data_IF_518674336601
#
_entry.id   IF_518674336601
#
_cell.length_a   1.000
_cell.length_b   1.000
_cell.length_c   1.000
_cell.angle_alpha   90.00
_cell.angle_beta   90.00
_cell.angle_gamma   90.00
#
_symmetry.space_group_name_H-M   'P 1'
#
loop_
_entity.id
_entity.type
_entity.pdbx_description
1 polymer ?
#
# COMPACT_ATOMS: atom_id res chain seq x y z
N UNK A 1 12.19 -9.47 61.47
CA UNK A 1 12.83 -8.72 60.22
C UNK A 1 12.44 -9.29 59.10
N UNK A 2 10.96 -8.69 58.37
CA UNK A 2 10.90 -8.92 57.36
C UNK A 2 11.52 -8.13 56.11
N UNK A 3 12.92 -8.51 55.04
CA UNK A 3 13.87 -7.83 54.01
C UNK A 3 12.50 -7.97 53.44
N UNK A 4 12.34 -6.69 53.10
CA UNK A 4 11.10 -5.57 51.62
C UNK A 4 12.70 -6.56 50.67
N UNK A 5 11.97 -7.46 49.68
CA UNK A 5 13.15 -7.47 48.09
C UNK A 5 12.64 -6.26 47.45
N UNK A 6 13.35 -5.31 47.18
CA UNK A 6 13.66 -4.58 46.43
C UNK A 6 13.41 -4.52 44.58
N UNK A 7 11.89 -4.47 44.37
CA UNK A 7 11.33 -4.63 43.16
C UNK A 7 12.46 -3.78 42.29
N UNK A 8 13.26 -4.48 41.39
CA UNK A 8 14.27 -3.71 40.39
C UNK A 8 13.27 -3.75 39.27
N UNK A 9 13.32 -2.25 39.03
CA UNK A 9 12.45 -2.22 37.43
C UNK A 9 13.30 -2.88 36.33
N UNK A 10 12.51 -3.67 35.38
CA UNK A 10 13.54 -3.72 34.21
C UNK A 10 13.56 -2.42 33.69
N UNK A 11 14.75 -2.59 33.19
CA UNK A 11 15.24 -1.66 32.23
C UNK A 11 14.44 -1.41 31.09
N UNK A 12 13.60 -0.53 30.59
CA UNK A 12 13.00 -0.35 29.50
C UNK A 12 13.93 -0.04 28.23
N UNK A 13 14.06 -1.76 27.80
CA UNK A 13 15.05 -1.42 26.68
C UNK A 13 14.53 -0.99 25.66
N UNK A 14 15.45 0.30 25.18
CA UNK A 14 15.32 1.33 24.06
C UNK A 14 14.96 0.38 22.89
N UNK A 15 13.76 0.20 21.68
CA UNK A 15 13.66 -0.38 20.50
C UNK A 15 14.60 -0.16 19.80
N UNK A 16 14.86 -1.37 18.62
CA UNK A 16 15.84 -0.63 17.99
C UNK A 16 15.69 0.49 16.68
N UNK A 17 16.46 1.21 16.20
CA UNK A 17 16.09 2.26 15.39
C UNK A 17 15.97 1.47 14.12
N UNK A 18 15.28 0.72 13.66
CA UNK A 18 14.80 -0.11 12.29
C UNK A 18 13.95 0.88 10.74
N UNK A 19 15.18 0.70 10.12
CA UNK A 19 14.58 0.94 8.78
C UNK A 19 13.01 0.66 8.44
N UNK A 20 12.11 1.51 7.78
CA UNK A 20 11.17 0.95 7.65
C UNK A 20 10.20 1.14 6.29
N UNK A 21 9.71 0.05 5.48
CA UNK A 21 9.86 -0.05 4.28
C UNK A 21 8.25 1.03 3.99
N UNK A 22 7.84 1.35 2.95
CA UNK A 22 6.93 2.25 2.13
C UNK A 22 6.54 0.86 1.07
N UNK A 23 5.29 1.48 0.66
CA UNK A 23 4.93 0.92 -0.60
C UNK A 23 5.47 0.59 -1.92
N UNK A 24 5.45 0.48 -2.49
CA UNK A 24 6.30 0.43 -3.76
C UNK A 24 4.76 0.85 -4.42
N UNK A 25 4.89 2.26 -5.94
CA UNK A 25 3.87 2.44 -6.74
C UNK A 25 4.48 2.80 -7.92
N UNK A 26 3.82 2.16 -8.95
CA UNK A 26 4.44 2.45 -10.35
C UNK A 26 4.82 3.86 -11.43
N UNK A 27 3.77 4.29 -10.41
CA UNK A 27 4.01 5.84 -11.16
C UNK A 27 4.55 6.94 -10.31
N UNK A 28 5.24 6.05 -8.96
CA UNK A 28 6.21 7.26 -8.02
C UNK A 28 7.12 7.79 -8.76
N UNK A 29 7.68 7.60 -10.33
CA UNK A 29 8.75 7.67 -11.04
C UNK A 29 10.13 6.62 -10.51
N UNK A 30 10.12 5.91 -9.88
CA UNK A 30 11.02 5.58 -9.28
C UNK A 30 11.86 4.55 -10.19
N UNK A 31 13.43 4.53 -10.24
CA UNK A 31 14.37 4.08 -11.19
C UNK A 31 14.69 3.12 -10.67
N UNK A 32 13.75 1.70 -11.14
CA UNK A 32 14.24 0.31 -10.86
C UNK A 32 15.88 -0.38 -10.54
N UNK A 33 16.45 0.45 -11.19
CA UNK A 33 18.01 -0.07 -11.86
C UNK A 33 18.76 0.45 -10.30
N UNK A 34 18.12 1.59 -9.48
CA UNK A 34 18.90 2.37 -8.67
C UNK A 34 17.94 1.08 -6.69
N UNK A 35 17.68 0.25 -7.53
CA UNK A 35 17.13 -0.65 -6.28
C UNK A 35 17.48 -2.15 -5.99
N UNK A 36 17.76 -2.49 -5.42
CA UNK A 36 18.19 -4.43 -5.20
C UNK A 36 16.52 -4.85 -4.70
N UNK A 37 16.83 -6.30 -5.42
CA UNK A 37 15.57 -6.94 -4.77
C UNK A 37 15.33 -8.34 -4.71
N UNK A 38 15.01 -8.65 -3.45
CA UNK A 38 14.44 -9.61 -2.52
C UNK A 38 13.25 -9.96 -2.48
N UNK A 39 13.59 -11.45 -1.91
CA UNK A 39 11.72 -12.14 -1.54
C UNK A 39 11.81 -10.94 -0.10
N UNK A 40 10.14 -10.92 -0.09
CA UNK A 40 9.81 -10.73 1.42
C UNK A 40 9.75 -11.76 1.88
N UNK A 41 10.02 -12.21 3.45
CA UNK A 41 10.26 -13.22 4.03
C UNK A 41 8.66 -12.93 5.09
N UNK A 42 8.15 -13.54 5.32
CA UNK A 42 6.45 -13.92 6.25
C UNK A 42 7.01 -14.32 7.54
N UNK A 43 8.09 -13.48 8.35
CA UNK A 43 8.41 -14.33 9.70
C UNK A 43 7.96 -13.48 11.28
N UNK A 44 9.23 -13.04 11.78
CA UNK A 44 9.15 -12.18 13.23
C UNK A 44 10.50 -11.40 12.63
N UNK A 45 10.43 -10.16 12.38
CA UNK A 45 11.54 -9.45 12.71
C UNK A 45 12.34 -9.27 13.42
N UNK A 46 13.49 -9.33 13.39
CA UNK A 46 14.48 -9.84 14.79
C UNK A 46 15.54 -9.24 14.29
N UNK A 47 15.69 -8.43 15.13
CA UNK A 47 17.12 -7.75 15.52
C UNK A 47 18.52 -8.45 16.43
N UNK A 48 19.41 -8.71 15.94
CA UNK A 48 20.87 -9.16 16.39
C UNK A 48 21.15 -7.74 16.83
N UNK A 49 21.55 -7.76 18.09
CA UNK A 49 21.83 -6.61 18.73
C UNK A 49 23.64 -6.54 19.30
N UNK A 50 24.38 -8.51 18.67
CA UNK A 50 25.54 -8.14 19.25
C UNK A 50 25.40 -9.62 20.12
N UNK A 51 24.53 -9.69 21.13
CA UNK A 51 24.20 -10.79 22.25
C UNK A 51 22.93 -11.48 22.56
N UNK A 52 22.02 -10.78 21.88
CA UNK A 52 20.92 -11.38 21.87
C UNK A 52 19.65 -10.94 20.42
N UNK A 53 18.60 -11.87 20.39
CA UNK A 53 17.38 -11.67 19.66
C UNK A 53 16.58 -10.61 20.08
N UNK A 54 16.07 -9.54 19.44
CA UNK A 54 15.05 -8.89 19.55
C UNK A 54 13.95 -8.44 18.75
N UNK A 55 13.38 -8.01 19.05
CA UNK A 55 11.83 -8.13 18.49
C UNK A 55 12.24 -6.89 17.57
N UNK A 56 11.23 -5.92 16.53
CA UNK A 56 10.97 -4.47 16.45
C UNK A 56 10.58 -3.75 17.61
N UNK A 57 10.01 -4.24 18.78
CA UNK A 57 9.49 -3.41 19.96
C UNK A 57 10.44 -3.34 20.95
N UNK A 58 11.81 -4.06 20.76
CA UNK A 58 12.83 -4.45 21.37
C UNK A 58 12.87 -5.04 22.87
N UNK A 59 11.72 -5.97 22.24
CA UNK A 59 11.91 -6.93 23.43
C UNK A 59 12.52 -8.33 22.81
N UNK A 60 13.03 -9.03 23.97
CA UNK A 60 14.18 -9.90 23.94
C UNK A 60 13.21 -11.04 23.23
N UNK A 61 13.38 -12.04 21.99
CA UNK A 61 13.24 -13.27 21.60
C UNK A 61 14.18 -14.58 22.30
N UNK A 62 13.02 -15.06 22.88
CA UNK A 62 13.91 -16.35 23.88
C UNK A 62 14.11 -17.45 22.97
N UNK A 63 15.79 -17.25 22.35
CA UNK A 63 16.29 -18.35 21.64
C UNK A 63 17.00 -19.26 22.44
N UNK A 64 16.94 -20.81 22.14
CA UNK A 64 18.14 -21.27 22.92
C UNK A 64 19.62 -21.09 22.79
N UNK A 65 20.18 -21.32 23.43
CA UNK A 65 22.05 -20.72 23.75
C UNK A 65 22.32 -21.33 22.47
N UNK A 66 21.99 -22.41 21.54
CA UNK A 66 22.63 -23.22 20.76
C UNK A 66 22.45 -22.31 19.67
N UNK A 67 21.42 -21.63 19.62
CA UNK A 67 20.99 -21.11 17.89
C UNK A 67 21.69 -19.85 17.66
N UNK A 68 21.82 -19.08 18.75
CA UNK A 68 23.12 -18.13 18.38
C UNK A 68 24.50 -18.40 18.77
N UNK A 69 24.93 -19.08 19.64
CA UNK A 69 26.03 -19.50 19.74
C UNK A 69 27.54 -19.14 18.18
N UNK A 70 28.40 -18.61 19.04
CA UNK A 70 28.96 -18.10 18.73
C UNK A 70 28.83 -17.09 16.77
N UNK A 71 27.75 -16.69 16.96
CA UNK A 71 27.75 -15.28 16.45
C UNK A 71 28.32 -13.87 16.51
N UNK A 72 28.81 -13.16 15.60
CA UNK A 72 29.34 -12.14 16.40
C UNK A 72 28.81 -10.81 16.31
N UNK A 73 30.02 -10.56 17.00
CA UNK A 73 29.07 -9.10 17.93
C UNK A 73 28.09 -8.08 17.15
N UNK A 74 28.46 -8.19 16.43
CA UNK A 74 28.14 -7.06 14.97
C UNK A 74 26.63 -7.59 14.75
N UNK A 75 26.08 -6.03 14.82
CA UNK A 75 24.47 -6.02 14.96
C UNK A 75 24.24 -6.44 13.14
N UNK A 76 22.90 -7.23 12.99
CA UNK A 76 22.39 -7.69 12.04
C UNK A 76 20.43 -7.76 12.00
N UNK A 77 19.99 -7.02 10.92
CA UNK A 77 19.14 -7.18 11.26
C UNK A 77 18.10 -8.03 9.89
N UNK A 78 17.13 -8.68 10.06
CA UNK A 78 16.82 -10.12 9.06
C UNK A 78 15.47 -10.48 10.17
N UNK A 79 14.88 -11.25 9.39
CA UNK A 79 13.29 -11.79 10.05
C UNK A 79 13.75 -13.86 10.10
N UNK A 80 12.83 -14.04 11.56
CA UNK A 80 12.71 -15.23 11.95
C UNK A 80 11.92 -16.30 11.13
N UNK A 81 11.98 -16.67 9.92
CA UNK A 81 11.55 -17.48 8.89
C UNK A 81 11.07 -19.19 9.71
N UNK A 82 10.39 -19.59 9.36
CA UNK A 82 9.58 -20.91 9.71
C UNK A 82 9.59 -22.01 8.26
N UNK A 83 9.87 -20.98 7.06
CA UNK A 83 9.51 -21.23 5.52
C UNK A 83 8.02 -20.65 5.21
N UNK A 84 7.94 -20.59 3.59
CA UNK A 84 6.56 -19.94 3.23
C UNK A 84 5.28 -20.51 4.06
N UNK A 85 4.34 -19.58 3.70
CA UNK A 85 3.03 -19.92 4.61
C UNK A 85 3.65 -20.13 6.22
N UNK A 86 4.17 -19.79 6.51
CA UNK A 86 4.59 -20.73 8.33
C UNK A 86 4.76 -19.34 9.18
N UNK A 87 4.13 -18.28 8.94
CA UNK A 87 4.24 -17.25 10.01
C UNK A 87 3.61 -17.60 10.96
N UNK A 88 2.48 -18.57 11.38
CA UNK A 88 2.26 -18.50 12.66
C UNK A 88 3.09 -19.55 13.71
N UNK A 89 3.83 -20.57 12.82
CA UNK A 89 5.03 -21.19 13.14
C UNK A 89 5.93 -20.19 14.14
N UNK A 90 6.68 -19.26 12.81
CA UNK A 90 7.40 -18.41 13.22
C UNK A 90 7.50 -17.63 14.70
N UNK A 91 6.04 -16.72 14.35
CA UNK A 91 5.36 -16.32 15.95
C UNK A 91 5.40 -17.53 17.16
N UNK A 92 4.70 -18.44 16.56
CA UNK A 92 4.81 -19.31 17.94
C UNK A 92 5.84 -19.71 18.81
N UNK A 93 7.16 -20.46 17.54
CA UNK A 93 8.01 -20.72 18.29
C UNK A 93 9.12 -19.23 18.67
N UNK A 94 8.97 -17.85 18.01
CA UNK A 94 9.83 -16.89 18.57
C UNK A 94 9.22 -16.70 19.73
N UNK A 95 8.06 -16.88 20.24
CA UNK A 95 7.64 -16.16 21.40
C UNK A 95 7.45 -17.26 22.21
N UNK A 96 7.61 -18.39 22.69
CA UNK A 96 7.14 -19.36 23.20
C UNK A 96 8.19 -19.71 24.63
N UNK A 97 7.65 -18.98 25.86
CA UNK A 97 8.52 -19.65 26.41
C UNK A 97 7.73 -20.38 28.03
N UNK A 98 7.72 -21.22 28.90
CA UNK A 98 9.11 -21.87 29.08
C UNK A 98 10.47 -22.47 27.73
N UNK A 99 11.24 -22.48 27.55
CA UNK A 99 12.00 -23.24 26.54
C UNK A 99 12.35 -24.68 26.96
N UNK A 100 11.14 -25.47 27.34
CA UNK A 100 11.04 -26.73 27.44
C UNK A 100 12.22 -28.11 26.15
N UNK A 101 12.41 -28.76 26.12
CA UNK A 101 13.05 -29.11 25.23
C UNK A 101 12.05 -29.51 23.96
N UNK A 102 10.97 -29.66 23.99
CA UNK A 102 9.87 -29.44 22.65
C UNK A 102 10.02 -28.29 21.92
N UNK A 103 9.83 -26.95 22.97
CA UNK A 103 10.29 -26.17 22.31
C UNK A 103 11.55 -25.89 21.70
N UNK A 104 12.96 -26.50 22.43
CA UNK A 104 14.22 -26.02 21.83
C UNK A 104 13.98 -26.76 20.26
N UNK A 105 13.52 -27.70 20.17
CA UNK A 105 13.24 -28.81 18.94
C UNK A 105 12.94 -27.80 17.69
N UNK A 106 11.45 -27.62 18.48
CA UNK A 106 10.92 -26.44 16.92
C UNK A 106 11.95 -25.35 16.42
N UNK A 107 12.80 -24.87 17.32
CA UNK A 107 13.52 -23.78 16.59
C UNK A 107 14.70 -24.44 16.00
N UNK A 108 14.83 -25.65 15.17
CA UNK A 108 15.58 -26.52 14.22
C UNK A 108 14.56 -26.38 12.65
N UNK A 109 13.60 -25.93 13.04
CA UNK A 109 12.58 -25.77 12.17
C UNK A 109 12.66 -24.00 11.51
N UNK A 110 13.57 -23.38 12.30
CA UNK A 110 13.89 -21.52 12.06
C UNK A 110 14.93 -21.46 11.39
N UNK A 111 14.99 -20.10 10.40
CA UNK A 111 15.83 -19.70 10.35
C UNK A 111 16.45 -18.02 10.44
N UNK A 112 17.44 -17.57 10.31
CA UNK A 112 17.50 -16.11 10.64
C UNK A 112 18.18 -15.95 8.96
N UNK A 113 17.00 -14.95 8.62
CA UNK A 113 17.28 -13.97 7.29
C UNK A 113 17.55 -13.15 7.44
N UNK A 114 19.02 -13.16 7.15
CA UNK A 114 20.27 -11.82 7.51
C UNK A 114 19.38 -10.71 6.53
N UNK A 115 18.93 -9.68 6.65
CA UNK A 115 19.08 -8.80 4.94
C UNK A 115 19.30 -7.21 5.08
N UNK A 116 19.96 -7.04 6.60
CA UNK A 116 21.05 -5.48 6.29
C UNK A 116 21.53 -5.83 7.98
N UNK A 117 23.03 -4.80 7.67
CA UNK A 117 23.41 -4.71 8.86
C UNK A 117 23.29 -3.56 9.41
N UNK A 118 23.17 -3.13 10.43
CA UNK A 118 22.19 -1.78 10.41
C UNK A 118 23.55 -1.05 11.14
N UNK A 119 24.86 -1.53 11.53
CA UNK A 119 25.96 -1.17 12.00
C UNK A 119 26.75 -0.43 10.49
N UNK A 120 26.86 -1.09 9.60
CA UNK A 120 27.82 -0.64 8.41
C UNK A 120 27.51 0.94 8.30
N UNK A 121 28.35 1.56 7.75
CA UNK A 121 28.13 2.97 7.23
C UNK A 121 28.39 3.33 6.03
N UNK A 122 28.36 1.99 5.18
CA UNK A 122 28.49 2.24 3.82
C UNK A 122 26.97 2.02 3.38
N UNK A 123 26.82 2.70 1.65
CA UNK A 123 25.41 2.00 1.22
C UNK A 123 24.95 0.79 1.18
N UNK A 124 23.94 0.39 0.67
CA UNK A 124 23.24 -0.64 0.76
C UNK A 124 24.13 -2.01 -0.30
N UNK A 125 24.64 -0.93 -1.26
CA UNK A 125 25.28 -1.74 -2.39
C UNK A 125 26.87 -2.24 -1.82
N UNK A 126 27.17 -1.36 -0.73
CA UNK A 126 28.24 -1.81 0.01
C UNK A 126 27.91 -2.65 1.04
N UNK A 127 26.80 -2.98 2.01
CA UNK A 127 26.52 -3.60 2.93
C UNK A 127 26.43 -5.01 1.91
N UNK A 128 25.49 -5.29 1.05
CA UNK A 128 25.85 -6.46 0.51
C UNK A 128 26.76 -7.88 0.71
N UNK A 129 27.41 -7.38 -0.22
CA UNK A 129 29.07 -7.92 -0.22
C UNK A 129 29.49 -8.81 1.51
N UNK A 130 29.46 -7.58 2.10
CA UNK A 130 29.58 -7.37 4.07
C UNK A 130 29.01 -8.65 4.45
N UNK A 131 27.42 -8.24 4.31
CA UNK A 131 26.44 -9.05 4.76
C UNK A 131 26.39 -10.85 4.01
N UNK A 132 27.29 -10.99 3.20
CA UNK A 132 27.69 -12.14 2.60
C UNK A 132 28.55 -12.66 3.24
N UNK A 133 29.52 -11.78 3.16
CA UNK A 133 30.47 -12.53 4.63
C UNK A 133 30.75 -12.79 5.80
N UNK A 134 29.94 -11.48 6.46
CA UNK A 134 29.45 -12.06 7.69
C UNK A 134 28.47 -13.22 8.18
N UNK A 135 27.44 -13.65 6.89
CA UNK A 135 26.83 -14.68 7.43
C UNK A 135 27.83 -16.37 7.09
N UNK A 136 28.79 -15.68 5.54
CA UNK A 136 29.36 -17.02 5.65
C UNK A 136 30.10 -18.24 6.57
N UNK A 137 30.76 -16.44 7.38
CA UNK A 137 31.65 -16.42 8.63
C UNK A 137 31.33 -17.41 10.16
N UNK A 138 29.69 -17.14 10.05
CA UNK A 138 29.14 -17.50 11.01
C UNK A 138 28.62 -19.33 10.51
N UNK A 139 29.13 -19.97 9.28
CA UNK A 139 29.11 -20.64 8.97
C UNK A 139 27.71 -22.04 9.71
N UNK A 140 26.74 -21.33 9.58
CA UNK A 140 25.30 -22.34 10.16
C UNK A 140 24.57 -22.17 9.69
N UNK A 141 23.87 -23.04 8.67
CA UNK A 141 22.74 -23.27 8.25
C UNK A 141 21.57 -22.40 8.11
N UNK A 142 21.20 -22.31 9.52
CA UNK A 142 20.03 -21.53 10.05
C UNK A 142 20.71 -20.26 9.64
N UNK A 143 21.19 -20.03 9.28
CA UNK A 143 21.63 -18.24 9.30
C UNK A 143 21.82 -18.15 7.63
N UNK A 144 21.20 -16.75 7.06
CA UNK A 144 21.15 -17.07 5.98
C UNK A 144 21.12 -15.93 5.38
N UNK A 145 21.91 -15.34 4.53
CA UNK A 145 22.02 -13.96 3.84
C UNK A 145 20.46 -13.97 2.87
N UNK A 146 19.98 -12.78 2.97
CA UNK A 146 18.80 -12.48 1.60
C UNK A 146 19.55 -12.49 0.35
N UNK A 147 19.22 -13.37 -0.68
CA UNK A 147 19.72 -12.94 -1.89
C UNK A 147 19.48 -11.52 -2.52
N UNK A 148 20.04 -10.91 -2.74
CA UNK A 148 19.66 -9.54 -3.57
C UNK A 148 19.84 -9.70 -4.88
N UNK A 149 19.14 -8.99 -5.78
CA UNK A 149 19.62 -9.32 -7.50
C UNK A 149 19.08 -7.81 -7.95
N UNK A 150 18.93 -7.78 -9.18
CA UNK A 150 18.47 -6.44 -9.93
C UNK A 150 17.64 -7.36 -11.02
N UNK A 151 16.67 -6.06 -10.98
CA UNK A 151 15.50 -6.62 -11.96
C UNK A 151 15.32 -5.38 -13.11
N UNK A 152 15.37 -5.88 -14.33
CA UNK A 152 15.10 -4.72 -16.07
C UNK A 152 14.43 -3.92 -15.84
N UNK A 153 13.11 -3.93 -15.51
CA UNK A 153 11.78 -3.32 -15.78
C UNK A 153 10.73 -3.44 -14.76
N UNK A 154 9.81 -2.73 -14.49
CA UNK A 154 8.18 -2.98 -14.10
C UNK A 154 7.85 -4.29 -14.04
N UNK A 155 7.81 -4.37 -15.65
CA UNK A 155 7.36 -5.98 -16.12
C UNK A 155 7.97 -7.04 -15.48
N UNK A 156 9.37 -7.20 -15.58
CA UNK A 156 9.74 -7.76 -14.99
C UNK A 156 9.62 -8.20 -13.26
N UNK A 157 9.85 -7.03 -12.93
CA UNK A 157 9.94 -6.95 -11.35
C UNK A 157 7.78 -8.17 -10.97
N UNK A 158 7.14 -7.50 -11.87
CA UNK A 158 5.47 -7.93 -11.54
C UNK A 158 5.70 -9.47 -12.25
N UNK A 159 6.24 -9.77 -12.78
CA UNK A 159 6.60 -11.11 -13.16
C UNK A 159 7.07 -12.10 -12.08
N UNK A 160 8.06 -11.57 -11.88
CA UNK A 160 8.73 -11.85 -10.39
C UNK A 160 8.02 -11.99 -8.97
N UNK A 161 6.89 -11.25 -8.95
CA UNK A 161 6.29 -11.21 -8.20
C UNK A 161 5.31 -11.67 -8.00
N UNK A 162 4.80 -12.21 -9.14
CA UNK A 162 3.68 -13.08 -9.36
C UNK A 162 4.00 -15.01 -9.42
N UNK A 163 5.62 -14.74 -9.75
CA UNK A 163 6.26 -16.11 -9.62
C UNK A 163 6.15 -16.56 -8.15
N UNK A 164 7.00 -15.38 -7.60
CA UNK A 164 7.12 -15.40 -5.77
C UNK A 164 6.07 -15.97 -5.12
N UNK A 165 4.41 -15.47 -5.31
CA UNK A 165 3.27 -15.38 -4.71
C UNK A 165 2.87 -17.03 -5.18
N UNK A 166 3.36 -17.30 -6.23
CA UNK A 166 2.27 -18.78 -6.77
C UNK A 166 3.21 -20.15 -5.98
N UNK A 167 5.20 -19.26 -5.98
CA UNK A 167 5.76 -20.99 -4.80
C UNK A 167 4.90 -19.90 -3.40
N UNK A 168 4.36 -19.90 -3.02
CA UNK A 168 4.12 -19.62 -1.08
C UNK A 168 4.79 -18.15 -0.57
N UNK A 169 5.52 -17.71 -1.48
CA UNK A 169 5.82 -16.30 -0.69
C UNK A 169 4.86 -15.19 -1.01
N UNK A 170 5.71 -13.86 -0.01
CA UNK A 170 4.78 -13.00 0.60
C UNK A 170 4.49 -11.96 -0.55
N UNK A 171 6.24 -11.96 -1.13
CA UNK A 171 5.69 -10.31 -1.90
C UNK A 171 7.01 -10.24 -2.45
N UNK A 172 8.06 -9.22 -2.32
CA UNK A 172 9.32 -8.66 -2.93
C UNK A 172 9.74 -7.57 -1.80
N UNK A 173 10.91 -7.12 -1.87
CA UNK A 173 11.48 -5.98 -1.27
C UNK A 173 12.23 -4.98 -2.30
N UNK A 174 12.19 -3.73 -2.55
CA UNK A 174 13.34 -2.89 -3.04
C UNK A 174 13.69 -2.56 -1.57
N UNK A 175 15.22 -2.42 -2.40
CA UNK A 175 16.27 -1.24 -1.25
C UNK A 175 17.42 -0.60 -1.98
N UNK A 176 17.00 0.58 -2.25
CA UNK A 176 17.32 1.41 -2.38
C UNK A 176 19.23 1.55 -2.76
N UNK A 177 20.34 0.92 -3.36
CA UNK A 177 21.56 0.78 -3.65
C UNK A 177 22.73 1.56 -2.75
N UNK A 178 22.17 2.68 -3.32
CA UNK A 178 22.75 4.09 -2.14
C UNK A 178 22.29 4.40 -1.05
N UNK A 179 21.43 3.90 -0.60
CA UNK A 179 21.29 4.14 0.57
C UNK A 179 21.80 3.67 1.90
N UNK A 180 22.14 5.17 2.87
CA UNK A 180 22.44 4.56 4.35
C UNK A 180 21.89 4.27 5.13
N UNK A 181 22.01 3.09 5.96
CA UNK A 181 21.07 2.89 7.04
C UNK A 181 20.60 3.75 8.01
N UNK A 182 19.31 4.09 7.93
CA UNK A 182 18.97 5.02 8.95
C UNK A 182 17.40 4.54 9.29
N UNK A 183 17.48 4.65 11.15
CA UNK A 183 16.00 4.14 11.31
C UNK A 183 14.97 5.05 11.15
N UNK A 184 14.54 5.42 9.96
CA UNK A 184 13.45 6.53 9.60
C UNK A 184 12.56 5.34 8.57
N UNK A 185 11.54 5.92 8.14
CA UNK A 185 10.84 5.50 7.11
C UNK A 185 10.83 6.61 6.33
N UNK A 186 11.22 5.80 4.58
CA UNK A 186 11.47 6.90 3.54
C UNK A 186 11.58 5.41 2.49
N UNK A 187 11.52 6.18 1.18
CA UNK A 187 11.10 5.43 -0.46
C UNK A 187 12.73 4.69 -0.35
N UNK A 188 13.56 4.88 0.07
CA UNK A 188 15.03 3.39 -0.02
C UNK A 188 14.30 2.37 0.48
N UNK A 189 13.26 1.86 1.10
CA UNK A 189 13.25 0.70 1.30
C UNK A 189 11.63 0.60 1.12
N UNK A 190 11.27 -0.28 0.01
CA UNK A 190 9.81 -0.25 -0.69
C UNK A 190 9.37 -1.99 -0.65
N UNK A 191 8.04 -2.29 0.19
CA UNK A 191 7.96 -4.00 -0.11
C UNK A 191 7.06 -3.72 -1.69
N UNK A 192 7.22 -4.35 -2.05
CA UNK A 192 6.41 -4.67 -3.38
C UNK A 192 5.23 -5.76 -3.20
N UNK A 193 3.84 -5.26 -3.24
CA UNK A 193 2.81 -6.33 -2.92
C UNK A 193 2.24 -6.48 -4.32
N UNK A 194 0.87 -7.40 -4.15
CA UNK A 194 0.57 -8.15 -5.24
C UNK A 194 -0.64 -7.24 -5.16
N UNK A 195 -1.01 -6.57 -4.21
CA UNK A 195 -3.06 -5.49 -3.99
C UNK A 195 -2.05 -4.34 -3.52
N UNK A 196 -3.05 -3.12 -3.87
CA UNK A 196 -2.75 -1.84 -3.65
C UNK A 196 -3.97 -1.63 -2.69
N UNK A 197 -4.12 -0.70 -1.54
CA UNK A 197 -5.10 0.06 -1.29
C UNK A 197 -5.36 1.15 -1.04
N UNK A 198 -6.58 1.40 -1.54
CA UNK A 198 -6.37 3.17 -1.89
C UNK A 198 -7.93 3.30 -1.29
N UNK A 199 -8.67 4.74 -1.64
CA UNK A 199 -10.05 5.34 -0.85
C UNK A 199 -10.64 5.75 -2.18
N UNK A 200 -12.16 5.69 -2.25
CA UNK A 200 -12.88 6.11 -3.01
C UNK A 200 -14.43 6.17 -2.35
N UNK A 201 -14.82 7.50 -3.06
CA UNK A 201 -15.91 8.18 -2.59
C UNK A 201 -17.31 7.34 -3.00
N UNK A 202 -18.35 6.71 -2.48
CA UNK A 202 -19.59 6.11 -2.72
C UNK A 202 -20.12 7.27 -3.54
N UNK A 203 -20.49 6.96 -4.39
CA UNK A 203 -21.63 7.88 -5.63
C UNK A 203 -22.82 7.05 -6.37
N UNK A 204 -23.08 6.02 -5.86
CA UNK A 204 -24.52 5.33 -6.18
C UNK A 204 -24.01 3.71 -5.94
N UNK A 205 -25.16 3.10 -6.10
CA UNK A 205 -25.27 1.88 -5.65
C UNK A 205 -25.67 1.04 -7.44
N UNK A 206 -25.46 -0.05 -7.62
CA UNK A 206 -25.99 -1.11 -8.99
C UNK A 206 -26.46 -1.87 -8.29
N UNK A 207 -27.88 -2.45 -9.01
CA UNK A 207 -28.56 -3.37 -8.76
C UNK A 207 -27.60 -4.52 -8.40
N UNK A 208 -28.08 -5.90 -7.56
CA UNK A 208 -27.57 -7.04 -7.82
C UNK A 208 -28.46 -8.25 -8.69
N UNK A 209 -27.60 -9.26 -9.24
CA UNK A 209 -28.24 -10.14 -10.24
C UNK A 209 -28.42 -11.16 -9.25
N UNK A 210 -29.10 -12.05 -9.67
CA UNK A 210 -28.86 -13.71 -9.54
C UNK A 210 -29.51 -13.45 -8.21
N UNK A 211 -28.20 -14.48 -7.07
CA UNK A 211 -28.27 -14.17 -5.48
C UNK A 211 -28.33 -13.06 -5.22
N UNK A 212 -28.18 -12.23 -5.52
CA UNK A 212 -28.29 -10.45 -4.79
C UNK A 212 -29.39 -9.79 -5.66
N UNK A 213 -30.26 -10.83 -6.87
CA UNK A 213 -31.32 -9.87 -6.94
C UNK A 213 -32.40 -9.05 -6.01
N UNK A 214 -32.98 -7.96 -5.71
CA UNK A 214 -33.42 -7.03 -4.82
C UNK A 214 -32.44 -6.62 -3.71
N UNK A 215 -31.10 -6.32 -4.28
CA UNK A 215 -30.12 -5.88 -3.16
C UNK A 215 -28.81 -5.35 -3.67
N UNK A 216 -27.90 -4.46 -3.17
CA UNK A 216 -26.76 -3.79 -3.85
C UNK A 216 -25.74 -5.14 -4.37
N UNK A 217 -25.59 -4.71 -5.63
CA UNK A 217 -24.85 -6.01 -6.61
C UNK A 217 -23.13 -5.16 -6.42
N UNK A 218 -23.29 -3.81 -6.53
CA UNK A 218 -21.74 -3.16 -6.25
C UNK A 218 -21.93 -1.63 -6.04
N UNK A 219 -20.83 -1.34 -5.37
CA UNK A 219 -20.82 0.01 -5.35
C UNK A 219 -20.03 1.32 -6.35
N UNK A 220 -20.65 2.08 -6.44
CA UNK A 220 -20.09 2.69 -7.80
C UNK A 220 -19.38 3.84 -7.40
N UNK A 221 -18.29 4.23 -7.32
CA UNK A 221 -17.12 5.06 -6.14
C UNK A 221 -16.70 5.47 -7.47
N UNK A 222 -16.22 6.75 -7.02
CA UNK A 222 -15.53 7.60 -7.12
C UNK A 222 -13.89 8.32 -6.84
N UNK A 223 -13.06 8.19 -7.48
CA UNK A 223 -11.63 8.59 -7.12
C UNK A 223 -11.81 10.39 -7.59
N UNK A 224 -11.05 11.45 -6.57
CA UNK A 224 -11.09 12.70 -6.64
C UNK A 224 -9.87 13.14 -8.20
N UNK A 225 -10.04 14.08 -8.86
CA UNK A 225 -8.91 14.33 -9.95
C UNK A 225 -7.55 14.34 -8.84
N UNK A 226 -6.74 14.03 -9.04
CA UNK A 226 -5.64 14.10 -8.69
C UNK A 226 -3.98 13.95 -9.43
N UNK A 227 -2.82 15.01 -9.39
CA UNK A 227 -2.02 14.93 -10.43
C UNK A 227 -2.28 15.11 -12.09
N UNK A 228 -3.09 15.88 -11.87
CA UNK A 228 -3.72 15.98 -13.51
C UNK A 228 -4.59 15.19 -14.12
N UNK A 229 -5.08 14.16 -13.43
CA UNK A 229 -5.66 13.09 -13.52
C UNK A 229 -7.49 13.51 -13.29
N UNK A 230 -8.08 13.44 -14.67
CA UNK A 230 -9.72 13.48 -13.76
C UNK A 230 -10.03 12.65 -12.65
N UNK A 231 -11.24 12.97 -12.20
CA UNK A 231 -12.27 12.05 -11.08
C UNK A 231 -12.26 10.88 -11.87
N UNK A 232 -12.25 9.50 -11.67
CA UNK A 232 -12.44 8.74 -12.15
C UNK A 232 -13.54 7.80 -11.67
N UNK A 233 -14.82 7.30 -11.68
CA UNK A 233 -15.38 6.61 -11.60
C UNK A 233 -15.16 4.63 -11.69
N UNK A 234 -15.83 4.01 -10.82
CA UNK A 234 -15.45 3.03 -11.19
C UNK A 234 -16.89 2.03 -10.34
N UNK A 235 -16.94 0.54 -10.69
CA UNK A 235 -17.46 -0.32 -9.66
C UNK A 235 -16.62 -1.16 -8.57
N UNK A 236 -17.15 -1.39 -7.24
CA UNK A 236 -16.91 -2.44 -6.63
C UNK A 236 -17.98 -3.25 -6.41
N UNK A 237 -17.68 -4.65 -7.13
CA UNK A 237 -18.46 -5.89 -6.96
C UNK A 237 -18.50 -6.43 -5.32
N UNK A 238 -17.05 -6.89 -5.49
CA UNK A 238 -16.39 -7.80 -4.49
C UNK A 238 -16.20 -7.54 -3.26
N UNK A 239 -16.11 -8.37 -2.15
CA UNK A 239 -16.15 -7.99 -0.79
C UNK A 239 -16.87 -7.54 0.13
N UNK A 240 -18.34 -6.63 -0.49
CA UNK A 240 -19.14 -6.76 0.16
C UNK A 240 -19.72 -8.22 0.79
N UNK A 241 -19.88 -8.04 2.41
CA UNK A 241 -20.44 -9.60 2.88
C UNK A 241 -22.36 -8.99 2.64
N UNK A 242 -22.75 -10.19 2.74
CA UNK A 242 -24.81 -9.98 2.76
C UNK A 242 -25.16 -9.00 3.50
N UNK A 243 -24.91 -8.72 4.68
CA UNK A 243 -25.31 -7.91 5.52
C UNK A 243 -24.89 -5.95 4.79
N UNK A 244 -24.03 -5.88 4.40
CA UNK A 244 -23.49 -4.36 3.51
C UNK A 244 -24.09 -4.69 2.62
N UNK A 245 -24.58 -5.62 1.67
CA UNK A 245 -25.79 -5.64 0.36
C UNK A 245 -27.24 -5.25 0.67
N UNK A 246 -27.07 -5.96 1.93
CA UNK A 246 -28.41 -4.83 2.62
C UNK A 246 -28.54 -3.75 2.91
N UNK A 247 -27.64 -3.65 3.60
CA UNK A 247 -27.58 -2.43 4.10
C UNK A 247 -26.10 -1.63 3.29
N UNK A 248 -25.86 -0.89 2.07
CA UNK A 248 -24.48 -0.62 1.50
C UNK A 248 -24.10 0.81 2.40
N UNK A 249 -22.20 0.75 2.35
CA UNK A 249 -21.94 1.67 2.73
C UNK A 249 -22.49 3.40 2.08
N UNK A 250 -23.19 4.36 2.77
CA UNK A 250 -23.78 5.43 2.26
C UNK A 250 -23.19 5.88 1.56
N UNK A 251 -24.27 6.76 0.25
CA UNK A 251 -23.35 7.66 -0.66
C UNK A 251 -22.91 8.50 0.59
N UNK A 252 -21.69 9.18 -0.23
CA UNK A 252 -20.74 10.17 0.40
C UNK A 252 -19.76 9.46 1.15
N UNK A 253 -20.04 8.05 2.05
CA UNK A 253 -18.98 8.01 2.58
C UNK A 253 -18.05 7.41 2.21
N UNK A 254 -16.94 7.26 2.60
CA UNK A 254 -15.06 6.93 2.22
C UNK A 254 -14.94 5.56 2.03
N UNK A 255 -14.55 4.67 1.29
CA UNK A 255 -14.42 3.54 1.41
C UNK A 255 -12.79 3.15 1.32
N UNK A 256 -12.51 1.80 1.97
CA UNK A 256 -10.85 1.53 1.40
C UNK A 256 -11.60 0.24 0.74
N UNK A 257 -10.79 0.38 -0.51
CA UNK A 257 -10.85 -0.80 -1.34
C UNK A 257 -9.79 -1.39 -1.69
N UNK A 258 -9.11 -2.73 -2.23
CA UNK A 258 -8.20 -3.36 -2.59
C UNK A 258 -8.11 -3.59 -4.10
N UNK A 259 -6.71 -3.80 -4.68
CA UNK A 259 -7.10 -3.47 -6.18
C UNK A 259 -5.60 -4.19 -6.80
N UNK A 260 -5.93 -4.76 -7.83
CA UNK A 260 -4.61 -5.63 -8.71
C UNK A 260 -3.74 -4.45 -10.01
N UNK A 261 -3.22 -3.53 -9.65
CA UNK A 261 -2.90 -2.39 -10.69
C UNK A 261 -4.34 -1.63 -11.41
N UNK A 262 -3.67 -0.85 -12.27
CA UNK A 262 -4.59 -0.31 -12.71
C UNK A 262 -4.74 -0.69 -14.42
N UNK A 263 -5.63 -0.34 -15.18
CA UNK A 263 -6.25 -0.05 -16.35
C UNK A 263 -4.97 1.27 -17.38
N UNK A 264 -5.01 1.38 -18.66
CA UNK A 264 -4.54 2.70 -19.43
C UNK A 264 -4.73 3.54 -18.53
N UNK A 265 -6.53 3.42 -18.53
CA UNK A 265 -7.06 4.76 -18.40
C UNK A 265 -7.00 5.06 -16.33
N UNK A 266 -6.06 4.50 -15.47
CA UNK A 266 -5.69 4.18 -13.90
C UNK A 266 -7.30 3.98 -13.82
N UNK A 267 -7.71 2.81 -14.06
CA UNK A 267 -9.01 2.11 -13.46
C UNK A 267 -8.46 1.00 -12.38
N UNK A 268 -8.91 1.32 -11.38
CA UNK A 268 -8.35 -0.34 -10.22
C UNK A 268 -8.78 -1.30 -11.24
N UNK A 269 -8.08 -2.13 -11.45
CA UNK A 269 -8.52 -4.07 -11.50
C UNK A 269 -9.00 -4.81 -10.50
N UNK A 270 -9.73 -5.66 -10.52
CA UNK A 270 -10.11 -6.26 -10.09
C UNK A 270 -10.60 -5.64 -8.05
N UNK A 271 -11.04 -4.39 -7.94
CA UNK A 271 -11.42 -3.91 -7.02
C UNK A 271 -12.17 -4.97 -5.82
N UNK A 272 -11.81 -4.68 -4.91
CA UNK A 272 -12.41 -5.60 -3.85
C UNK A 272 -12.61 -4.75 -2.78
N UNK A 273 -13.86 -4.30 -1.95
CA UNK A 273 -14.44 -3.58 -1.19
C UNK A 273 -13.76 -4.12 0.16
N UNK A 274 -12.98 -3.51 1.30
CA UNK A 274 -12.12 -3.73 2.58
C UNK A 274 -13.43 -2.93 3.72
N UNK A 275 -13.48 -2.23 3.41
CA UNK A 275 -14.01 -1.51 4.33
C UNK A 275 -14.47 0.26 4.21
N UNK A 276 -15.49 0.37 5.33
CA UNK A 276 -15.90 1.94 5.40
C UNK A 276 -14.99 2.87 6.18
N UNK A 277 -14.29 4.00 6.12
CA UNK A 277 -13.37 4.76 6.99
C UNK A 277 -14.41 5.71 7.27
N UNK A 278 -14.13 5.58 8.78
CA UNK A 278 -15.16 5.75 10.12
C UNK A 278 -14.15 7.55 10.66
N UNK A 279 -13.56 7.49 10.01
CA UNK A 279 -12.78 9.15 10.46
C UNK A 279 -12.96 10.28 10.18
N UNK A 280 -13.75 9.91 9.00
CA UNK A 280 -14.53 10.96 8.17
C UNK A 280 -16.28 10.58 8.43
N UNK A 281 -16.66 10.45 9.09
CA UNK A 281 -18.04 10.11 9.45
C UNK A 281 -18.49 10.87 10.05
N UNK A 282 -17.71 11.82 11.26
CA UNK A 282 -18.37 12.27 12.46
C UNK A 282 -18.48 14.09 12.10
N UNK A 283 -17.79 14.16 10.95
CA UNK A 283 -17.54 15.88 10.34
C UNK A 283 -18.62 16.70 9.52
N UNK A 284 -19.50 15.74 9.21
CA UNK A 284 -20.60 16.06 7.77
C UNK A 284 -21.56 16.52 8.43
N UNK A 285 -22.27 16.47 10.23
CA UNK A 285 -23.27 16.75 9.85
C UNK A 285 -23.85 17.93 11.27
N UNK A 286 -22.49 18.77 10.89
CA UNK A 286 -22.88 20.36 11.28
C UNK A 286 -22.48 21.67 11.03
N UNK A 287 -23.00 21.71 9.40
CA UNK A 287 -22.76 22.46 8.83
C UNK A 287 -23.63 22.58 7.41
N UNK A 288 -25.20 22.46 7.59
CA UNK A 288 -26.44 22.78 6.72
C UNK A 288 -27.41 22.83 7.60
N UNK A 289 -26.98 24.09 8.42
CA UNK A 289 -29.14 24.87 9.10
C UNK A 289 -28.43 25.84 9.53
N UNK A 290 -28.37 26.89 8.68
CA UNK A 290 -28.70 28.65 9.68
C UNK A 290 -28.71 29.58 8.61
N UNK A 291 -29.88 30.10 7.54
CA UNK A 291 -30.18 31.10 7.08
C UNK A 291 -31.59 31.63 6.86
N UNK A 292 -31.88 31.25 7.65
CA UNK A 292 -33.21 32.22 7.50
C UNK A 292 -33.93 32.21 8.73
N UNK A 293 -34.55 33.58 8.97
CA UNK A 293 -35.30 33.79 10.17
C UNK A 293 -34.09 34.97 11.31
N UNK A 294 -34.49 36.18 11.61
CA UNK A 294 -35.99 36.93 12.14
C UNK A 294 -35.24 38.58 11.37
N UNK A 295 -36.27 38.82 10.98
CA UNK A 295 -36.23 40.13 10.81
C UNK A 295 -37.35 40.69 11.90
N UNK A 296 -37.42 42.02 12.07
CA UNK A 296 -38.09 42.70 12.98
C UNK A 296 -38.28 42.94 14.72
N UNK A 297 -37.38 43.99 15.02
CA UNK A 297 -37.73 45.19 16.05
C UNK A 297 -37.00 47.00 16.03
N UNK A 298 -37.85 47.31 15.59
CA UNK A 298 -37.73 48.83 15.55
C UNK A 298 -37.11 49.55 16.89
N UNK A 299 -36.53 50.58 16.61
CA UNK A 299 -36.48 51.55 17.45
C UNK A 299 -35.10 52.26 18.17
N UNK A 300 -34.40 53.52 17.57
CA UNK A 300 -34.64 55.00 17.91
C UNK A 300 -33.31 55.99 17.34
N UNK A 301 -33.94 57.16 16.99
CA UNK A 301 -33.20 57.90 16.57
C UNK A 301 -32.11 59.00 17.27
N UNK A 302 -31.36 59.24 16.98
CA UNK A 302 -30.68 60.71 16.85
C UNK A 302 -29.68 61.17 17.14
N UNK A 303 -29.06 62.24 16.48
CA UNK A 303 -28.44 63.22 16.69
C UNK A 303 -26.75 63.04 17.29
N UNK A 304 -25.66 63.96 16.19
CA UNK A 304 -24.76 64.37 16.52
C UNK A 304 -23.98 64.68 14.83
N UNK A 305 -24.34 66.01 14.53
CA UNK A 305 -23.81 66.99 13.46
C UNK A 305 -22.24 67.67 13.33
N UNK A 306 -21.79 67.61 12.80
CA UNK A 306 -20.45 68.28 11.87
C UNK A 306 -19.30 67.77 11.70
N UNK A 307 -18.86 67.81 10.38
CA UNK A 307 -17.80 68.63 9.57
C UNK A 307 -16.90 68.53 9.75
N UNK A 308 -15.76 68.36 8.34
CA UNK A 308 -15.45 69.87 7.68
C UNK A 308 -14.51 68.68 6.81
N UNK A 309 -14.29 69.08 5.31
CA UNK A 309 -12.96 69.13 4.41
C UNK A 309 -12.19 68.45 3.73
N UNK A 310 -12.19 68.06 2.75
CA UNK A 310 -11.17 67.82 1.60
C UNK A 310 -9.90 67.05 1.08
N UNK A 311 -10.14 66.87 0.17
CA UNK A 311 -8.89 66.63 -0.60
C UNK A 311 -9.36 65.83 -2.31
N UNK A 312 -8.74 66.16 -3.27
CA UNK A 312 -9.42 65.86 -4.53
C UNK A 312 -8.58 64.30 -5.09
N UNK A 313 -9.23 63.63 -6.07
CA UNK A 313 -9.13 63.71 -7.43
C UNK A 313 -8.18 62.77 -7.96
N UNK A 314 -8.17 61.84 -8.57
CA UNK A 314 -9.07 61.87 -10.57
C UNK A 314 -8.97 60.58 -10.86
N UNK A 315 -10.20 60.42 -11.14
CA UNK A 315 -10.41 59.09 -12.11
C UNK A 315 -10.49 59.47 -13.52
N UNK A 316 -9.66 58.89 -14.33
CA UNK A 316 -10.00 58.83 -16.14
C UNK A 316 -10.00 57.71 -16.89
N UNK A 317 -11.30 56.91 -17.09
CA UNK A 317 -11.15 56.04 -18.07
C UNK A 317 -11.31 56.27 -19.43
N UNK A 318 -11.42 55.83 -20.46
CA UNK A 318 -12.22 55.53 -21.42
C UNK A 318 -11.87 54.41 -22.59
N UNK A 319 -13.52 54.09 -22.97
CA UNK A 319 -13.89 53.59 -23.93
C UNK A 319 -13.56 52.30 -25.23
N UNK A 320 -14.05 51.54 -25.47
CA UNK A 320 -14.57 50.75 -26.60
C UNK A 320 -14.18 51.41 -28.25
N UNK A 321 -14.14 50.72 -29.25
CA UNK A 321 -15.65 50.18 -29.91
C UNK A 321 -15.43 49.31 -30.55
N UNK A 322 -16.95 48.09 -30.70
CA UNK A 322 -16.64 46.86 -31.61
C UNK A 322 -16.29 47.32 -33.33
N UNK A 323 -16.44 46.20 -33.56
CA UNK A 323 -16.76 46.33 -35.53
C UNK A 323 -16.77 44.57 -35.52
N UNK A 324 -17.85 44.62 -36.14
CA UNK A 324 -18.61 43.09 -37.00
C UNK A 324 -19.04 43.76 -38.62
N UNK A 325 -18.95 42.61 -39.26
CA UNK A 325 -19.46 42.27 -40.84
C UNK A 325 -18.87 40.82 -40.96
N UNK A 326 -19.80 40.37 -41.22
CA UNK A 326 -20.63 39.67 -42.10
C UNK A 326 -20.14 38.70 -43.36
N UNK A 327 -20.48 37.29 -43.79
CA UNK A 327 -20.60 36.61 -45.08
C UNK A 327 -19.61 36.18 -45.69
N UNK A 328 -19.65 35.00 -46.38
CA UNK A 328 -20.90 34.34 -46.64
C UNK A 328 -20.32 32.47 -47.18
N UNK A 329 -21.12 31.72 -47.44
CA UNK A 329 -21.42 30.51 -47.28
C UNK A 329 -20.18 30.29 -48.97
N UNK A 330 -19.62 29.15 -49.09
CA UNK A 330 -19.94 27.84 -49.88
C UNK A 330 -19.24 26.30 -50.15
N UNK A 331 -20.45 25.61 -50.77
CA UNK A 331 -20.28 23.98 -50.49
C UNK A 331 -19.25 23.44 -51.27
N UNK A 332 -19.42 21.80 -51.42
CA UNK A 332 -18.81 21.20 -51.91
C UNK A 332 -17.56 20.16 -51.67
N UNK A 333 -17.59 19.20 -51.54
CA UNK A 333 -18.23 17.89 -52.01
C UNK A 333 -17.40 16.78 -52.11
N UNK A 334 -18.03 15.47 -51.68
CA UNK A 334 -17.20 14.34 -51.98
C UNK A 334 -15.83 13.67 -51.69
N UNK A 335 -16.02 12.27 -50.89
CA UNK A 335 -15.90 11.29 -51.59
C UNK A 335 -15.31 9.87 -50.31
N UNK A 336 -16.28 8.87 -50.26
CA UNK A 336 -15.93 7.52 -49.76
C UNK A 336 -15.46 6.82 -50.67
N UNK A 337 -14.09 5.69 -49.62
CA UNK A 337 -14.66 4.65 -50.56
C UNK A 337 -14.37 3.46 -49.15
N UNK A 338 -15.26 2.65 -49.20
CA UNK A 338 -15.81 1.59 -48.43
C UNK A 338 -14.81 0.52 -48.72
N UNK A 339 -14.27 -0.27 -48.21
CA UNK A 339 -13.49 -1.77 -48.03
C UNK A 339 -14.48 -2.94 -47.39
N UNK A 340 -15.01 -3.53 -48.66
CA UNK A 340 -15.41 -5.00 -48.16
C UNK A 340 -14.14 -5.85 -47.79
N UNK A 341 -14.33 -7.16 -47.25
CA UNK A 341 -12.95 -7.73 -47.07
C UNK A 341 -13.64 -9.10 -46.92
N UNK A 342 -14.57 -10.02 -47.43
CA UNK A 342 -14.45 -11.56 -47.35
C UNK A 342 -13.97 -12.11 -46.70
N UNK A 343 -14.00 -12.87 -45.80
CA UNK A 343 -13.46 -14.58 -45.44
C UNK A 343 -13.80 -15.39 -45.73
N UNK A 344 -13.77 -16.32 -46.12
CA UNK A 344 -14.11 -17.57 -46.18
C UNK A 344 -14.36 -18.95 -45.24
N UNK A 345 -15.48 -19.68 -45.02
CA UNK A 345 -15.80 -20.91 -44.30
C UNK A 345 -14.83 -22.16 -44.70
N UNK A 346 -14.02 -22.51 -44.41
CA UNK A 346 -13.71 -23.62 -44.41
C UNK A 346 -13.94 -24.66 -42.86
N UNK A 347 -14.79 -25.87 -43.44
CA UNK A 347 -15.11 -26.92 -42.60
C UNK A 347 -14.24 -27.62 -42.77
N UNK A 348 -14.18 -29.17 -41.90
CA UNK A 348 -13.49 -30.03 -41.70
C UNK A 348 -13.24 -30.65 -40.32
N UNK A 349 -13.40 -31.36 -39.30
CA UNK A 349 -14.37 -32.61 -39.44
C UNK A 349 -13.75 -33.51 -38.68
N UNK A 350 -14.59 -34.10 -37.62
CA UNK A 350 -13.96 -35.49 -36.74
C UNK A 350 -14.90 -36.29 -35.92
N UNK A 351 -16.13 -37.01 -36.30
CA UNK A 351 -16.72 -37.29 -35.60
C UNK A 351 -15.92 -38.71 -34.81
N UNK A 352 -17.39 -38.68 -33.54
CA UNK A 352 -17.79 -40.09 -33.31
C UNK A 352 -16.43 -41.36 -32.73
N UNK A 353 -16.55 -41.59 -31.91
CA UNK A 353 -17.43 -42.42 -30.78
C UNK A 353 -16.98 -43.21 -29.62
N UNK A 354 -17.50 -43.55 -28.73
CA UNK A 354 -17.06 -45.22 -28.18
C UNK A 354 -16.22 -45.29 -26.51
N UNK A 355 -16.87 -45.30 -25.40
CA UNK A 355 -17.48 -46.34 -24.34
C UNK A 355 -16.10 -47.67 -24.62
N UNK A 356 -16.07 -47.76 -23.44
CA UNK A 356 -16.69 -48.32 -21.96
C UNK A 356 -15.60 -48.96 -20.95
N UNK A 357 -15.77 -48.72 -19.93
CA UNK A 357 -15.24 -50.56 -19.15
C UNK A 357 -14.14 -51.28 -19.43
N UNK A 358 -12.87 -51.21 -18.49
CA UNK A 358 -12.72 -52.25 -17.39
C UNK A 358 -12.02 -51.96 -16.00
#
# INVERSE_FOLDING_TARGET
MIAFSAWQPLAAQTPPALMLANSYHADAGIRLQDYWVSEKYDGVRTYWDGQQLLTRGGEKIPAPAWFTAGWPATPMDGELWAGRGRFSTAVSVARKQPLDDASKAAWRGMRYMVFDLPAHRGTFSDRIPALKEQVSAIDQPWVQAVNQFKVADHAALQALLKKTVRGGGEGLVLHRGESVYQGLRNNDLLKVKTHEDAEARVVGYLPGKGKYAGLTGALLVEMPAANGKPALRFRIGAGLKDAERRQPPPIGSLVTYRFLGVTDAGVPRFATFVRVREDLAAGAASTFTDAVALADFAGSAACGLRALAGFEGLVVAPTLPALAFLSTLTATGESTPTISATISAASIGTASSRTQSA
#
